data_IF_001361650327
#
_entry.id   IF_001361650327
#
_cell.length_a   1.000
_cell.length_b   1.000
_cell.length_c   1.000
_cell.angle_alpha   90.00
_cell.angle_beta   90.00
_cell.angle_gamma   90.00
#
_symmetry.space_group_name_H-M   'P 1'
#
loop_
_entity.id
_entity.type
_entity.pdbx_description
1 polymer ?
#
# COMPACT_ATOMS: atom_id res chain seq x y z
N UNK A 1 15.58 -2.60 0.98
CA UNK A 1 16.89 -1.99 0.58
C UNK A 1 17.93 -2.28 1.88
N UNK A 2 18.52 -2.32 2.82
CA UNK A 2 18.76 -1.68 3.90
C UNK A 2 19.53 -0.34 4.05
N UNK A 3 20.90 -0.78 2.38
CA UNK A 3 21.36 0.68 2.13
C UNK A 3 20.89 1.55 1.70
N UNK A 4 19.51 1.54 1.37
CA UNK A 4 18.42 2.57 0.60
C UNK A 4 18.00 3.33 1.55
N UNK A 5 17.96 2.83 3.13
CA UNK A 5 17.52 3.55 4.25
C UNK A 5 18.01 4.33 4.87
N UNK A 6 19.88 3.59 5.06
CA UNK A 6 20.81 4.03 5.67
C UNK A 6 20.87 5.67 4.79
N UNK A 7 20.94 5.15 3.34
CA UNK A 7 21.19 7.00 2.63
C UNK A 7 19.99 7.97 3.05
N UNK A 8 18.35 7.44 3.34
CA UNK A 8 17.30 8.16 3.42
C UNK A 8 17.89 8.70 4.91
N UNK A 9 18.33 7.92 5.95
CA UNK A 9 18.50 8.32 7.31
C UNK A 9 19.79 9.53 7.24
N UNK A 10 20.52 9.53 6.84
CA UNK A 10 21.60 10.42 5.98
C UNK A 10 20.91 11.53 5.74
N UNK A 11 19.95 11.79 4.72
CA UNK A 11 19.84 12.89 4.40
C UNK A 11 18.98 13.78 5.25
N UNK A 12 18.14 12.86 5.68
CA UNK A 12 17.15 13.85 6.93
C UNK A 12 18.22 14.07 8.27
N UNK A 13 19.70 13.65 8.36
CA UNK A 13 20.36 14.02 9.19
C UNK A 13 21.26 15.08 8.94
N UNK A 14 21.48 15.45 7.48
CA UNK A 14 22.67 16.39 6.90
C UNK A 14 21.35 17.48 6.38
N UNK A 15 20.03 17.70 6.31
CA UNK A 15 19.54 18.49 6.75
C UNK A 15 18.21 18.97 7.99
N UNK A 16 18.79 18.32 9.00
CA UNK A 16 18.39 19.01 10.38
C UNK A 16 17.03 18.38 10.88
N UNK A 17 16.41 17.71 10.03
CA UNK A 17 15.25 17.24 9.76
C UNK A 17 14.57 15.90 11.19
N UNK A 18 15.30 15.59 11.69
CA UNK A 18 14.78 14.66 12.83
C UNK A 18 13.82 14.84 13.29
N UNK A 19 13.62 16.31 13.91
CA UNK A 19 12.12 16.12 14.59
C UNK A 19 11.22 16.64 14.07
N UNK A 20 11.32 16.42 12.52
CA UNK A 20 10.26 16.31 11.60
C UNK A 20 9.77 15.08 11.00
N UNK A 21 10.42 14.39 11.02
CA UNK A 21 10.55 13.41 9.77
C UNK A 21 11.09 12.13 11.12
N UNK A 22 10.20 10.92 10.89
CA UNK A 22 10.16 9.74 10.92
C UNK A 22 10.29 8.36 10.04
N UNK A 23 11.38 7.97 9.86
CA UNK A 23 11.54 6.71 9.27
C UNK A 23 11.19 5.68 9.46
N UNK A 24 10.78 4.79 8.17
CA UNK A 24 10.61 3.17 9.15
C UNK A 24 11.41 2.68 7.73
N UNK A 25 12.25 1.34 8.41
CA UNK A 25 12.90 0.12 7.23
C UNK A 25 12.08 -0.77 7.21
N UNK A 26 10.42 -0.55 6.25
CA UNK A 26 9.58 -1.62 6.32
C UNK A 26 9.11 -1.58 4.89
N UNK A 27 8.57 -2.40 4.86
CA UNK A 27 7.42 -2.01 3.44
C UNK A 27 5.96 -2.44 3.52
N UNK A 28 5.28 -1.48 2.62
CA UNK A 28 3.74 -1.23 2.74
C UNK A 28 2.93 -1.94 1.72
N UNK A 29 1.69 -2.90 2.45
CA UNK A 29 1.38 -3.97 1.37
C UNK A 29 -0.46 -3.83 1.95
N UNK A 30 -0.80 -5.33 1.54
CA UNK A 30 -2.34 -5.28 1.23
C UNK A 30 -2.55 -5.33 3.12
N UNK A 31 -1.35 -6.53 3.29
CA UNK A 31 -1.61 -7.80 4.80
C UNK A 31 -0.01 -7.25 5.27
N UNK A 32 0.02 -7.42 6.69
CA UNK A 32 0.87 -7.90 7.59
C UNK A 32 1.73 -9.28 7.30
N UNK A 33 3.29 -8.65 7.02
CA UNK A 33 3.72 -10.30 7.29
C UNK A 33 5.11 -9.71 7.20
N UNK A 34 5.72 -10.84 5.99
CA UNK A 34 7.51 -10.56 5.36
C UNK A 34 7.23 -10.97 3.94
N UNK A 35 8.10 -9.93 3.20
CA UNK A 35 7.96 -10.11 1.68
C UNK A 35 9.40 -10.35 1.13
N UNK A 36 10.00 -10.98 0.54
CA UNK A 36 11.28 -11.22 0.12
C UNK A 36 11.33 -10.23 -1.33
N UNK A 37 12.86 -9.13 -1.24
CA UNK A 37 13.17 -9.19 -1.80
C UNK A 37 14.28 -9.40 -2.69
N UNK A 38 14.43 -9.46 -4.25
CA UNK A 38 15.87 -9.73 -4.41
C UNK A 38 17.10 -8.90 -4.53
N UNK A 39 18.13 -8.74 -4.50
CA UNK A 39 19.08 -8.20 -4.09
C UNK A 39 20.37 -8.24 -5.63
N UNK A 40 19.97 -8.45 -6.44
CA UNK A 40 20.32 -8.33 -7.73
C UNK A 40 20.96 -6.78 -8.53
N UNK A 41 22.10 -6.36 -8.89
CA UNK A 41 22.74 -5.09 -9.46
C UNK A 41 22.27 -4.25 -10.05
N UNK A 42 20.75 -4.44 -10.21
CA UNK A 42 20.02 -3.60 -11.20
C UNK A 42 18.85 -2.55 -9.91
N UNK A 43 19.00 -1.36 -10.75
CA UNK A 43 18.08 -0.24 -9.41
C UNK A 43 17.29 -0.64 -8.96
N UNK A 44 16.30 -1.66 -9.33
CA UNK A 44 15.02 -2.08 -8.73
C UNK A 44 15.05 -3.32 -8.52
N UNK A 45 14.76 -3.25 -6.67
CA UNK A 45 14.36 -4.46 -5.91
C UNK A 45 12.51 -4.68 -6.08
N UNK A 46 12.16 -5.74 -6.69
CA UNK A 46 11.14 -6.70 -7.05
C UNK A 46 10.53 -7.28 -5.86
N UNK A 47 9.46 -6.82 -5.27
CA UNK A 47 8.61 -7.90 -4.82
C UNK A 47 8.62 -8.98 -5.36
N UNK A 48 8.84 -10.07 -4.51
CA UNK A 48 8.49 -11.36 -4.86
C UNK A 48 7.44 -12.13 -3.61
N UNK A 49 6.38 -12.47 -4.17
CA UNK A 49 5.54 -13.40 -3.40
C UNK A 49 6.32 -14.53 -3.08
N UNK A 50 6.19 -15.27 -1.72
CA UNK A 50 6.32 -16.87 -1.19
C UNK A 50 6.22 -17.92 -1.91
N UNK A 51 5.62 -17.53 -3.40
CA UNK A 51 5.40 -18.95 -3.78
C UNK A 51 6.25 -19.04 -5.14
N UNK A 52 6.92 -17.85 -5.26
CA UNK A 52 7.98 -18.23 -6.32
C UNK A 52 9.69 -18.25 -5.60
N UNK A 53 9.26 -19.89 -5.09
CA UNK A 53 10.54 -20.49 -4.87
C UNK A 53 11.35 -20.76 -5.57
N UNK A 54 12.80 -20.86 -6.00
CA UNK A 54 13.72 -21.07 -7.20
C UNK A 54 14.33 -19.83 -7.67
N UNK A 55 14.78 -18.84 -6.92
CA UNK A 55 16.24 -17.99 -7.51
C UNK A 55 17.50 -17.69 -7.01
N UNK A 56 18.32 -18.23 -7.34
CA UNK A 56 20.14 -18.22 -7.04
C UNK A 56 20.02 -17.18 -6.32
N UNK A 57 19.60 -15.74 -6.77
CA UNK A 57 19.59 -14.70 -6.41
C UNK A 57 19.71 -14.18 -4.71
N UNK A 58 20.78 -13.61 -4.18
CA UNK A 58 20.47 -13.31 -2.94
C UNK A 58 19.36 -12.65 -2.30
N UNK A 59 18.53 -12.64 -1.61
CA UNK A 59 17.58 -12.22 -1.02
C UNK A 59 17.44 -11.56 0.17
N UNK A 60 16.86 -10.18 0.39
CA UNK A 60 16.63 -9.68 1.85
C UNK A 60 15.03 -9.78 2.19
N UNK A 61 15.03 -10.47 3.55
CA UNK A 61 13.52 -10.44 3.75
C UNK A 61 13.17 -8.84 4.76
N UNK A 62 12.54 -8.48 4.70
CA UNK A 62 11.54 -6.91 4.86
C UNK A 62 10.17 -7.44 5.79
N UNK A 63 10.24 -6.61 6.51
CA UNK A 63 8.90 -6.78 7.31
C UNK A 63 8.14 -5.80 6.41
N UNK A 64 6.55 -6.40 6.33
CA UNK A 64 5.60 -5.53 5.37
C UNK A 64 4.24 -5.59 6.56
N UNK A 65 3.90 -4.45 6.31
CA UNK A 65 2.55 -3.93 7.10
C UNK A 65 1.52 -3.15 6.13
N UNK A 66 0.20 -3.25 6.73
CA UNK A 66 -0.55 -2.59 6.31
C UNK A 66 -0.38 -0.90 6.52
N UNK A 67 -1.09 -0.27 5.32
CA UNK A 67 -0.81 1.41 5.83
C UNK A 67 -1.80 1.69 7.13
N UNK A 68 -2.99 1.31 7.18
CA UNK A 68 -4.04 1.21 8.42
C UNK A 68 -3.20 0.81 9.94
N UNK A 69 -2.20 -0.31 9.60
CA UNK A 69 -1.73 -0.43 10.90
C UNK A 69 -0.63 0.60 11.61
N UNK A 70 -0.10 0.92 10.11
CA UNK A 70 1.01 2.16 10.38
C UNK A 70 0.35 3.29 11.14
N UNK A 71 -0.76 3.80 10.57
CA UNK A 71 -1.47 4.71 11.32
C UNK A 71 -2.32 4.72 12.21
N UNK A 72 -2.30 3.61 12.93
CA UNK A 72 -3.50 3.43 13.81
C UNK A 72 -3.33 4.87 14.95
N UNK A 73 -2.23 4.54 15.59
CA UNK A 73 -2.41 5.81 16.39
C UNK A 73 -1.42 7.09 16.41
N UNK A 74 -1.38 7.38 14.96
CA UNK A 74 -0.43 8.54 14.73
C UNK A 74 -1.32 9.66 13.85
N UNK A 75 -0.80 10.75 14.19
CA UNK A 75 -1.18 12.15 13.57
C UNK A 75 -1.75 12.21 12.66
N UNK A 76 -2.95 12.62 11.88
CA UNK A 76 -3.33 12.89 10.79
C UNK A 76 -2.48 13.35 9.88
N UNK A 77 -2.85 12.49 8.46
CA UNK A 77 -1.48 12.51 7.44
C UNK A 77 -2.80 13.32 6.54
N UNK A 78 -2.56 14.59 6.13
CA UNK A 78 -3.16 15.60 4.96
C UNK A 78 -2.75 14.98 3.58
N UNK A 79 -1.40 14.39 3.36
CA UNK A 79 -1.28 14.00 1.97
C UNK A 79 -0.05 13.15 2.04
N UNK A 80 -0.38 12.01 1.47
CA UNK A 80 0.60 10.94 0.82
C UNK A 80 1.37 10.97 -0.28
N UNK A 81 2.30 10.57 -0.61
CA UNK A 81 3.37 10.18 -1.72
C UNK A 81 3.63 8.78 -1.74
N UNK A 82 2.92 8.17 -2.78
CA UNK A 82 3.04 6.22 -2.72
C UNK A 82 4.36 6.42 -4.25
N UNK A 83 5.18 5.61 -4.38
CA UNK A 83 6.25 5.46 -5.11
C UNK A 83 7.06 4.32 -5.02
N UNK A 84 6.77 2.89 -5.49
CA UNK A 84 6.83 1.92 -4.67
C UNK A 84 7.42 0.94 -6.18
N UNK A 85 7.78 1.33 -7.13
CA UNK A 85 7.95 0.86 -8.31
C UNK A 85 6.55 -0.37 -8.57
N UNK A 86 5.79 -0.01 -9.02
CA UNK A 86 4.58 -1.34 -9.14
C UNK A 86 3.95 -1.62 -8.21
N UNK A 87 4.40 -1.34 -6.82
CA UNK A 87 3.73 -1.96 -5.57
C UNK A 87 2.54 -1.10 -5.17
N UNK A 88 1.69 -0.34 -5.88
CA UNK A 88 1.33 1.12 -5.97
C UNK A 88 0.07 0.35 -5.21
N UNK A 89 -1.11 -0.84 -5.95
CA UNK A 89 -2.02 -1.26 -6.21
C UNK A 89 -2.29 -1.92 -4.44
N UNK A 90 -1.12 -2.45 -4.09
CA UNK A 90 -0.98 -3.46 -2.90
C UNK A 90 -0.78 -2.51 -1.32
N UNK A 91 -0.48 -1.33 -1.74
CA UNK A 91 -0.30 -0.26 -0.64
C UNK A 91 -1.31 -0.03 -0.53
N UNK A 92 -2.18 0.38 -1.45
CA UNK A 92 -3.48 1.06 -1.32
C UNK A 92 -4.57 0.12 -0.64
N UNK A 93 -4.43 -1.41 -0.73
CA UNK A 93 -5.59 -2.05 -0.55
C UNK A 93 -5.43 -2.18 0.91
N UNK A 94 -3.65 -1.79 1.81
CA UNK A 94 -3.45 -1.95 2.70
C UNK A 94 -4.04 -0.22 3.69
N UNK A 95 -4.73 0.43 3.28
CA UNK A 95 -5.04 1.42 3.46
C UNK A 95 -6.82 2.00 3.44
N UNK A 96 -7.31 0.90 3.85
CA UNK A 96 -8.48 0.79 3.56
C UNK A 96 -9.54 2.01 4.71
N UNK A 97 -9.07 2.49 6.14
CA UNK A 97 -9.62 2.93 7.28
C UNK A 97 -9.19 4.44 6.62
N UNK A 98 -7.48 4.26 6.35
CA UNK A 98 -7.12 5.35 6.36
C UNK A 98 -7.31 6.32 5.03
N UNK A 99 -7.13 5.82 3.86
CA UNK A 99 -8.18 6.93 2.52
C UNK A 99 -9.28 7.04 2.97
N UNK A 100 -10.68 6.74 3.34
CA UNK A 100 -11.34 7.15 4.27
C UNK A 100 -11.86 7.85 5.39
N UNK A 101 -10.45 8.53 5.87
CA UNK A 101 -10.14 9.81 6.58
C UNK A 101 -10.61 11.01 6.10
N UNK A 102 -11.66 12.06 6.39
CA UNK A 102 -12.04 13.00 6.08
C UNK A 102 -10.89 14.46 5.73
N UNK A 103 -9.86 13.87 6.71
CA UNK A 103 -8.79 15.23 6.72
C UNK A 103 -7.84 14.43 5.50
N UNK A 104 -7.60 13.79 4.94
CA UNK A 104 -6.61 12.90 4.26
C UNK A 104 -7.58 13.96 2.87
N UNK A 105 -6.37 14.65 1.91
CA UNK A 105 -6.56 16.12 0.80
C UNK A 105 -6.25 15.50 -0.52
N UNK A 106 -5.21 14.15 -0.29
CA UNK A 106 -4.22 14.25 -1.57
C UNK A 106 -3.82 12.64 -1.63
N UNK A 107 -3.77 12.15 -2.22
CA UNK A 107 -2.71 10.63 -2.86
C UNK A 107 -1.79 10.79 -3.96
N UNK A 108 -0.74 10.85 -4.19
CA UNK A 108 -0.06 11.26 -5.18
C UNK A 108 0.84 9.58 -5.61
N UNK A 109 0.50 9.08 -6.55
CA UNK A 109 1.12 8.03 -7.06
C UNK A 109 1.68 8.10 -8.39
N UNK A 110 3.09 7.36 -7.63
CA UNK A 110 3.82 7.07 -9.11
C UNK A 110 3.60 5.55 -9.71
N UNK A 111 2.80 5.55 -10.30
CA UNK A 111 2.33 4.10 -10.93
C UNK A 111 3.18 3.73 -12.45
N UNK A 112 4.27 2.58 -12.25
CA UNK A 112 5.20 2.52 -13.90
C UNK A 112 4.62 1.84 -14.50
N UNK A 113 3.77 2.82 -15.67
CA UNK A 113 2.75 2.53 -16.55
C UNK A 113 3.38 1.06 -17.23
N UNK A 114 4.36 0.72 -17.99
CA UNK A 114 5.34 -0.20 -18.80
C UNK A 114 4.33 -1.92 -18.30
N UNK A 115 3.75 -1.70 -17.27
CA UNK A 115 2.63 -2.75 -16.83
C UNK A 115 0.86 -2.99 -16.98
N UNK A 116 1.21 -1.57 -17.36
CA UNK A 116 -0.25 -0.96 -17.74
C UNK A 116 -1.35 -1.54 -18.80
N UNK A 117 -2.14 -1.88 -18.83
CA UNK A 117 -2.71 -2.53 -19.77
C UNK A 117 -3.32 -1.86 -20.92
N UNK A 118 -2.98 -1.36 -22.02
CA UNK A 118 -2.95 -0.73 -23.09
C UNK A 118 -4.31 -0.55 -23.36
N UNK A 119 -5.46 0.30 -23.89
CA UNK A 119 -6.46 -0.06 -24.78
C UNK A 119 -5.96 -0.48 -26.30
N UNK A 120 -6.61 -1.35 -26.83
CA UNK A 120 -5.93 -1.03 -28.41
C UNK A 120 -5.84 0.25 -29.32
N UNK A 121 -5.60 1.23 -28.33
CA UNK A 121 -5.27 2.32 -29.08
C UNK A 121 -4.22 3.04 -28.48
N UNK A 122 -3.62 2.03 -27.39
CA UNK A 122 -1.99 2.94 -26.30
C UNK A 122 -2.58 3.40 -25.39
N UNK A 123 -3.97 3.96 -24.84
CA UNK A 123 -4.64 4.51 -24.43
C UNK A 123 -4.04 3.55 -22.65
N UNK A 124 -3.44 4.60 -21.20
CA UNK A 124 -3.76 3.64 -20.25
C UNK A 124 -5.50 3.38 -20.10
N UNK A 125 -5.40 2.24 -19.70
CA UNK A 125 -7.54 2.25 -19.12
C UNK A 125 -6.98 2.36 -17.76
N UNK A 126 -8.36 3.46 -17.22
CA UNK A 126 -8.18 3.90 -16.04
C UNK A 126 -8.09 2.73 -14.95
N UNK A 127 -7.69 2.96 -13.33
CA UNK A 127 -7.48 2.38 -12.67
C UNK A 127 -8.87 2.10 -12.07
N UNK A 128 -9.64 0.94 -12.53
CA UNK A 128 -11.10 0.75 -11.83
C UNK A 128 -10.89 1.39 -10.12
N UNK A 129 -10.82 2.09 -9.61
CA UNK A 129 -11.25 2.02 -7.89
C UNK A 129 -12.48 1.65 -7.99
N UNK A 130 -13.14 0.57 -7.73
CA UNK A 130 -14.62 0.88 -7.50
C UNK A 130 -14.47 1.20 -6.02
N UNK A 131 -15.69 2.16 -6.11
CA UNK A 131 -15.96 2.44 -4.55
C UNK A 131 -16.46 1.63 -3.37
N UNK A 132 -15.95 1.52 -2.53
CA UNK A 132 -16.26 0.98 -1.48
C UNK A 132 -17.60 1.04 -1.76
N UNK A 133 -18.61 0.05 -1.69
CA UNK A 133 -19.68 0.10 -1.32
C UNK A 133 -20.26 0.46 -0.29
N UNK A 134 -21.34 0.98 0.77
CA UNK A 134 -21.24 1.39 1.96
C UNK A 134 -22.10 0.00 2.32
N UNK A 135 -21.91 -0.13 3.51
CA UNK A 135 -22.67 -1.45 4.21
C UNK A 135 -24.02 -1.55 3.83
N UNK A 136 -24.75 -2.25 3.36
CA UNK A 136 -26.37 -2.95 3.31
C UNK A 136 -26.63 -2.31 4.68
N UNK A 137 -27.44 -1.63 4.88
CA UNK A 137 -28.64 -1.44 5.93
C UNK A 137 -29.49 -2.47 6.55
N UNK A 138 -29.73 -2.66 7.58
CA UNK A 138 -30.30 -3.86 7.82
C UNK A 138 -31.70 -3.80 6.76
N UNK A 139 -31.83 -5.53 6.37
CA UNK A 139 -33.47 -5.62 5.45
C UNK A 139 -34.40 -5.35 6.03
N UNK A 140 -35.38 -4.97 6.03
CA UNK A 140 -36.91 -4.63 7.15
C UNK A 140 -37.26 -5.86 7.23
N UNK A 141 -37.34 -6.35 8.41
CA UNK A 141 -38.84 -7.27 9.11
C UNK A 141 -40.04 -7.29 8.11
N UNK A 142 -40.23 -8.54 7.38
CA UNK A 142 -41.68 -8.79 6.94
C UNK A 142 -42.17 -10.59 8.58
N UNK A 143 -42.64 -9.53 9.34
CA UNK A 143 -43.03 -10.47 10.40
C UNK A 143 -44.58 -11.40 9.52
N UNK A 144 -44.59 -12.74 9.19
CA UNK A 144 -45.75 -13.35 9.28
C UNK A 144 -46.94 -13.33 10.15
N UNK A 145 -47.62 -13.05 10.23
CA UNK A 145 -49.30 -13.24 11.09
C UNK A 145 -49.41 -14.56 11.23
N UNK A 146 -49.50 -15.30 12.05
CA UNK A 146 -49.82 -16.43 12.42
C UNK A 146 -51.41 -16.17 13.55
N UNK A 147 -52.14 -16.74 13.11
CA UNK A 147 -53.36 -17.10 13.67
C UNK A 147 -53.26 -18.08 14.90
N UNK A 148 -53.54 -18.25 15.94
CA UNK A 148 -53.86 -19.40 16.94
C UNK A 148 -55.31 -19.55 17.57
N UNK A 149 -55.93 -20.98 17.27
CA UNK A 149 -57.43 -21.40 16.68
C UNK A 149 -58.25 -20.66 18.01
#
# INVERSE_FOLDING_TARGET
MPETFARLQRNVRLNDLNSLVTSYCLALGAEDGTLRFTSGSDTTNRAMSLLSTFSDEPTVEVLIISVDQLLRDKPIRLMWKVDVEGYEPYVLRGATTALRNPLLKAVLLEADTSSAAHDGTGRLLPLSVRPLQSPIGPSGSHAPTQHCP
#
